data_IF_774921526203
#
_entry.id   IF_774921526203
#
_cell.length_a   1.000
_cell.length_b   1.000
_cell.length_c   1.000
_cell.angle_alpha   90.00
_cell.angle_beta   90.00
_cell.angle_gamma   90.00
#
_symmetry.space_group_name_H-M   'P 1'
#
loop_
_entity.id
_entity.type
_entity.pdbx_description
1 polymer ?
#
# COMPACT_ATOMS: atom_id res chain seq x y z
N UNK A 1 2.42 4.76 -7.39
CA UNK A 1 3.81 3.37 -7.70
C UNK A 1 3.28 1.97 -8.48
N UNK A 2 3.87 1.35 -9.23
CA UNK A 2 3.00 0.11 -9.74
C UNK A 2 4.03 -0.96 -8.75
N UNK A 3 3.51 -1.64 -8.40
CA UNK A 3 4.32 -2.32 -7.39
C UNK A 3 4.75 -4.02 -7.83
N UNK A 4 4.92 -4.57 -7.51
CA UNK A 4 5.34 -6.09 -7.58
C UNK A 4 4.95 -7.04 -7.19
N UNK A 5 4.92 -7.84 -8.22
CA UNK A 5 4.59 -9.53 -7.87
C UNK A 5 5.78 -10.36 -7.90
N UNK A 6 6.52 -11.00 -7.13
CA UNK A 6 7.71 -11.66 -7.10
C UNK A 6 7.04 -13.49 -7.40
N UNK A 7 7.57 -13.64 -8.33
CA UNK A 7 7.15 -15.41 -8.41
C UNK A 7 5.66 -16.01 -9.23
N UNK A 8 5.17 -14.97 -10.03
CA UNK A 8 3.84 -15.53 -10.33
C UNK A 8 4.27 -16.50 -11.79
N UNK A 9 3.48 -17.39 -11.81
CA UNK A 9 3.58 -18.58 -12.85
C UNK A 9 3.62 -18.00 -14.09
N UNK A 10 4.15 -18.32 -15.11
CA UNK A 10 3.82 -17.49 -16.43
C UNK A 10 2.71 -17.70 -16.90
N UNK A 11 1.61 -18.36 -16.77
CA UNK A 11 0.35 -18.83 -17.25
C UNK A 11 -0.91 -17.84 -16.37
N UNK A 12 -0.05 -16.94 -15.83
CA UNK A 12 -1.30 -15.90 -15.02
C UNK A 12 -1.62 -14.89 -15.86
N UNK A 13 -2.36 -14.84 -16.65
CA UNK A 13 -2.64 -13.77 -17.43
C UNK A 13 -3.63 -12.89 -16.84
N UNK A 14 -3.38 -12.52 -15.55
CA UNK A 14 -4.39 -11.60 -14.53
C UNK A 14 -4.39 -10.99 -15.04
N UNK A 15 -3.89 -9.89 -15.88
CA UNK A 15 -3.80 -8.90 -15.91
C UNK A 15 -3.77 -7.98 -17.38
N UNK A 16 -4.74 -7.36 -18.04
CA UNK A 16 -3.73 -7.10 -19.17
C UNK A 16 -2.97 -5.89 -18.95
N UNK A 17 -1.79 -6.08 -19.85
CA UNK A 17 -0.79 -5.21 -19.65
C UNK A 17 -1.24 -3.99 -20.45
N UNK A 18 -0.83 -2.87 -19.64
CA UNK A 18 -0.43 -1.39 -19.90
C UNK A 18 0.72 -1.45 -20.23
N UNK A 19 1.01 -0.74 -21.61
CA UNK A 19 2.39 0.15 -21.69
C UNK A 19 2.58 0.91 -20.72
N UNK A 20 2.92 0.37 -19.24
CA UNK A 20 3.16 1.29 -18.32
C UNK A 20 4.01 2.06 -18.06
N UNK A 21 5.24 1.24 -17.97
CA UNK A 21 6.40 2.25 -17.71
C UNK A 21 7.42 2.04 -18.90
N UNK A 22 8.12 3.30 -19.11
CA UNK A 22 8.81 3.39 -20.41
C UNK A 22 10.16 2.62 -19.97
N UNK A 23 10.51 1.38 -21.30
CA UNK A 23 11.78 0.99 -20.76
C UNK A 23 12.84 1.67 -20.11
N UNK A 24 12.77 3.12 -20.26
CA UNK A 24 13.88 4.46 -20.02
C UNK A 24 13.89 4.51 -18.62
N UNK A 25 12.84 4.26 -18.34
CA UNK A 25 12.29 5.13 -16.95
C UNK A 25 13.07 3.92 -15.56
N UNK A 26 12.87 2.62 -16.25
CA UNK A 26 13.30 1.33 -15.62
C UNK A 26 14.96 1.62 -15.60
N UNK A 27 15.51 1.67 -16.86
CA UNK A 27 16.78 2.16 -17.17
C UNK A 27 17.44 2.87 -16.18
N UNK A 28 16.75 3.85 -15.95
CA UNK A 28 17.54 5.34 -15.13
C UNK A 28 16.99 4.95 -13.64
N UNK A 29 16.20 4.39 -13.59
CA UNK A 29 15.78 3.66 -11.93
C UNK A 29 17.08 2.83 -11.82
N UNK A 30 17.37 1.62 -12.57
CA UNK A 30 18.57 1.06 -12.40
C UNK A 30 19.73 1.12 -12.47
N UNK A 31 19.96 2.58 -13.16
CA UNK A 31 21.49 2.99 -13.07
C UNK A 31 21.69 4.30 -11.77
N UNK A 32 20.49 4.70 -11.06
CA UNK A 32 20.79 5.43 -10.22
C UNK A 32 20.69 4.62 -8.97
N UNK A 33 20.36 3.49 -8.91
CA UNK A 33 20.75 2.41 -7.82
C UNK A 33 22.05 2.16 -7.81
N UNK A 34 23.28 2.64 -7.09
CA UNK A 34 24.99 1.78 -6.77
C UNK A 34 24.33 1.81 -5.82
N UNK A 35 24.70 0.56 -5.06
CA UNK A 35 24.77 0.28 -3.30
C UNK A 35 24.31 -1.48 -3.44
N UNK A 36 24.85 -1.81 -2.02
CA UNK A 36 24.86 -3.14 -1.94
C UNK A 36 23.08 -3.56 -1.38
N UNK A 37 22.21 -2.64 -0.76
CA UNK A 37 21.21 -2.94 -0.58
C UNK A 37 20.61 -3.06 -2.13
N UNK A 38 21.33 -2.92 -3.28
CA UNK A 38 20.51 -2.42 -4.22
C UNK A 38 20.37 -3.94 -5.03
N UNK A 39 20.74 -5.17 -4.90
CA UNK A 39 19.98 -6.47 -5.28
C UNK A 39 18.85 -6.96 -5.19
N UNK A 40 18.22 -6.10 -4.33
CA UNK A 40 16.50 -6.87 -3.91
C UNK A 40 15.99 -5.35 -5.14
N UNK A 41 16.08 -4.47 -5.58
CA UNK A 41 15.54 -3.47 -6.46
C UNK A 41 15.74 -3.70 -7.68
N UNK A 42 17.34 -4.28 -8.07
CA UNK A 42 17.68 -4.78 -9.28
C UNK A 42 16.79 -6.13 -10.04
N UNK A 43 17.03 -6.80 -8.95
CA UNK A 43 16.29 -8.16 -8.90
C UNK A 43 14.92 -7.95 -9.87
N UNK A 44 14.06 -7.13 -8.94
CA UNK A 44 12.70 -6.69 -8.84
C UNK A 44 12.38 -5.93 -10.20
N UNK A 45 13.25 -5.26 -10.74
CA UNK A 45 13.37 -4.35 -11.68
C UNK A 45 13.90 -5.37 -12.79
N UNK A 46 14.73 -6.30 -13.04
CA UNK A 46 14.59 -7.66 -13.96
C UNK A 46 13.85 -8.29 -14.31
N UNK A 47 12.65 -8.24 -13.28
CA UNK A 47 11.47 -9.25 -13.19
C UNK A 47 10.53 -8.25 -13.67
N UNK A 48 10.54 -6.92 -13.67
CA UNK A 48 9.73 -6.39 -14.69
C UNK A 48 9.96 -5.87 -15.72
N UNK A 49 11.19 -5.61 -16.34
CA UNK A 49 11.82 -6.01 -17.59
C UNK A 49 11.20 -7.42 -18.21
N UNK A 50 11.44 -8.32 -17.90
CA UNK A 50 11.06 -9.84 -18.07
C UNK A 50 9.56 -10.06 -18.40
N UNK A 51 8.81 -9.31 -17.38
CA UNK A 51 7.01 -9.59 -17.66
C UNK A 51 6.78 -8.04 -17.20
N UNK A 52 5.80 -7.76 -18.09
CA UNK A 52 5.52 -6.19 -18.26
C UNK A 52 3.87 -6.25 -17.07
N UNK A 53 4.23 -5.53 -16.05
CA UNK A 53 3.34 -5.38 -14.77
C UNK A 53 2.05 -4.91 -15.63
N UNK A 54 0.67 -5.85 -15.55
CA UNK A 54 -0.56 -5.32 -15.38
C UNK A 54 -0.93 -4.88 -14.13
N UNK A 55 -1.83 -3.47 -14.62
CA UNK A 55 -2.25 -3.17 -13.54
C UNK A 55 -3.83 -3.13 -13.27
N UNK A 56 -4.65 -3.43 -12.85
CA UNK A 56 -5.86 -4.12 -12.38
C UNK A 56 -6.09 -2.92 -11.41
N UNK A 57 -6.70 -1.16 -11.66
CA UNK A 57 -7.67 -0.57 -11.07
C UNK A 57 -8.83 -1.39 -10.42
N UNK A 58 -8.87 -1.61 -9.02
CA UNK A 58 -10.70 -2.28 -8.67
C UNK A 58 -11.30 -1.01 -8.39
N UNK A 59 -12.21 -0.68 -9.38
CA UNK A 59 -13.49 0.14 -9.74
C UNK A 59 -14.58 0.15 -8.30
N UNK A 60 -15.29 -1.06 -8.41
CA UNK A 60 -15.75 -1.39 -7.56
C UNK A 60 -15.42 -2.41 -6.63
N UNK A 61 -16.59 -3.04 -5.37
CA UNK A 61 -16.46 -3.74 -4.34
C UNK A 61 -16.14 -5.06 -5.00
N UNK A 62 -16.65 -5.86 -5.58
CA UNK A 62 -16.31 -7.05 -6.26
C UNK A 62 -15.69 -7.52 -6.90
N UNK A 63 -15.07 -6.45 -7.84
CA UNK A 63 -13.24 -6.07 -8.12
C UNK A 63 -12.30 -6.59 -7.12
N UNK A 64 -12.29 -5.89 -5.98
CA UNK A 64 -11.65 -5.24 -4.70
C UNK A 64 -11.60 -6.79 -4.16
N UNK A 65 -12.93 -7.30 -3.76
CA UNK A 65 -12.53 -8.53 -3.30
C UNK A 65 -12.05 -9.62 -4.00
N UNK A 66 -12.29 -9.98 -5.48
CA UNK A 66 -11.63 -10.70 -6.05
C UNK A 66 -10.09 -10.43 -6.09
N UNK A 67 -9.39 -9.27 -5.75
CA UNK A 67 -7.78 -9.16 -5.83
C UNK A 67 -7.68 -9.38 -5.09
N UNK A 68 -8.35 -9.52 -3.38
CA UNK A 68 -8.07 -9.53 -1.98
C UNK A 68 -7.69 -11.18 -1.85
N UNK A 69 -9.08 -12.31 -2.66
CA UNK A 69 -8.85 -13.60 -2.85
C UNK A 69 -6.99 -13.69 -3.38
N UNK A 70 -7.30 -13.83 -4.54
CA UNK A 70 -6.09 -14.08 -5.40
C UNK A 70 -4.63 -13.59 -4.75
N UNK A 71 -4.54 -12.73 -3.93
CA UNK A 71 -3.62 -12.26 -2.95
C UNK A 71 -3.17 -13.35 -1.97
N UNK A 72 -4.54 -13.28 -1.48
CA UNK A 72 -4.19 -14.60 -0.63
C UNK A 72 -4.12 -15.57 -0.98
N UNK A 73 -4.25 -16.25 -2.26
CA UNK A 73 -4.20 -17.75 -2.88
C UNK A 73 -2.63 -17.62 -3.07
N UNK A 74 -2.23 -16.44 -3.75
CA UNK A 74 -0.91 -16.34 -3.96
C UNK A 74 -0.08 -16.20 -3.38
N UNK A 75 -0.09 -15.66 -2.11
CA UNK A 75 0.54 -15.10 -1.04
C UNK A 75 0.83 -16.53 -0.07
N UNK A 76 -0.20 -17.23 -0.30
CA UNK A 76 0.03 -18.62 0.86
C UNK A 76 0.84 -19.98 -0.08
N UNK A 77 1.16 -20.01 -1.39
CA UNK A 77 1.89 -20.49 -2.14
C UNK A 77 3.46 -20.24 -1.83
N UNK A 78 4.25 -21.23 -1.14
CA UNK A 78 5.64 -21.68 -0.99
C UNK A 78 6.32 -20.78 -1.93
N UNK A 79 5.83 -21.12 -3.06
CA UNK A 79 6.57 -20.81 -4.23
C UNK A 79 6.12 -19.37 -4.97
N UNK A 80 5.49 -19.00 -4.53
CA UNK A 80 4.52 -18.15 -4.50
C UNK A 80 4.65 -16.52 -4.78
N UNK A 81 4.53 -15.92 -4.79
CA UNK A 81 4.96 -14.17 -4.16
C UNK A 81 5.01 -13.82 -2.93
N UNK A 82 5.83 -13.25 -2.93
CA UNK A 82 6.15 -12.59 -1.02
C UNK A 82 5.20 -11.06 -0.76
N UNK A 83 5.22 -10.76 -2.17
CA UNK A 83 4.49 -9.08 -1.81
C UNK A 83 3.31 -8.95 -2.48
N UNK A 84 2.60 -8.33 -2.43
CA UNK A 84 1.02 -8.30 -3.54
C UNK A 84 0.60 -6.91 -2.93
N UNK A 85 0.45 -5.96 -3.74
CA UNK A 85 -0.25 -4.93 -4.23
C UNK A 85 -0.48 -4.58 -5.27
N UNK A 86 -2.19 -3.73 -4.66
CA UNK A 86 -3.20 -3.49 -5.47
C UNK A 86 -3.65 -1.67 -4.98
N UNK A 87 -4.24 -1.45 -5.65
CA UNK A 87 -4.69 -0.20 -5.77
C UNK A 87 -6.38 0.17 -5.64
N UNK A 88 -7.02 0.93 -4.52
CA UNK A 88 -8.16 0.96 -3.50
C UNK A 88 -8.15 2.40 -4.32
N UNK A 89 -9.26 2.72 -4.92
CA UNK A 89 -9.63 4.36 -5.25
C UNK A 89 -10.77 4.71 -4.83
N UNK A 90 -11.05 5.94 -4.67
CA UNK A 90 -12.43 6.68 -4.07
C UNK A 90 -12.30 7.22 -2.92
N UNK A 91 -11.31 7.57 -2.42
CA UNK A 91 -10.60 8.29 -1.05
C UNK A 91 -10.59 9.46 -1.43
N UNK A 92 -10.26 10.13 -3.13
CA UNK A 92 -10.25 11.73 -3.53
C UNK A 92 -11.56 12.20 -3.19
N UNK A 93 -12.09 12.40 -2.11
CA UNK A 93 -13.20 13.18 -2.02
C UNK A 93 -13.44 14.48 -1.89
N UNK A 94 -13.12 15.48 -2.86
CA UNK A 94 -13.71 16.62 -3.29
C UNK A 94 -14.89 17.13 -2.92
N UNK A 95 -15.77 16.10 -2.71
CA UNK A 95 -17.30 17.08 -2.56
C UNK A 95 -17.99 15.35 -2.01
N UNK A 96 -18.96 16.11 -1.03
CA UNK A 96 -20.07 15.09 -0.47
C UNK A 96 -19.54 13.86 0.13
N UNK A 97 -17.81 14.07 0.75
CA UNK A 97 -17.22 13.31 1.35
C UNK A 97 -18.05 12.24 2.74
N UNK A 98 -19.02 13.16 3.13
CA UNK A 98 -19.75 12.50 4.54
C UNK A 98 -19.15 13.05 5.66
N UNK A 99 -19.28 11.89 6.53
CA UNK A 99 -18.74 12.27 8.22
C UNK A 99 -18.17 10.73 8.84
N UNK A 100 -19.14 10.46 9.44
CA UNK A 100 -19.40 8.73 10.12
C UNK A 100 -20.38 7.90 9.19
N UNK A 101 -21.71 8.62 8.14
CA UNK A 101 -21.72 8.12 6.81
C UNK A 101 -21.19 8.60 5.78
N UNK A 102 -21.01 8.37 4.58
CA UNK A 102 -20.79 8.74 3.18
C UNK A 102 -20.11 7.93 2.23
N UNK A 103 -19.33 8.73 1.80
CA UNK A 103 -18.55 8.31 0.51
C UNK A 103 -17.35 7.60 1.19
N UNK A 104 -16.60 8.80 2.03
CA UNK A 104 -15.46 8.27 2.68
C UNK A 104 -15.49 7.07 3.72
N UNK A 105 -16.52 7.13 4.68
CA UNK A 105 -16.86 5.88 5.55
C UNK A 105 -16.70 4.82 4.56
N UNK A 106 -17.44 4.81 3.54
CA UNK A 106 -18.05 3.66 2.58
C UNK A 106 -16.54 2.74 2.36
N UNK A 107 -15.48 3.70 1.89
CA UNK A 107 -14.40 3.26 1.60
C UNK A 107 -13.31 2.31 2.64
N UNK A 108 -13.46 3.41 3.89
CA UNK A 108 -12.79 2.34 4.93
C UNK A 108 -13.61 1.21 4.82
N UNK A 109 -14.44 1.10 5.14
CA UNK A 109 -15.39 0.01 5.03
C UNK A 109 -15.10 -1.49 4.15
N UNK A 110 -14.41 -0.75 3.10
CA UNK A 110 -13.92 -1.62 1.84
C UNK A 110 -12.25 -2.01 2.35
N UNK A 111 -11.95 -0.95 2.71
CA UNK A 111 -10.66 -1.20 3.26
C UNK A 111 -10.94 -2.39 4.35
N UNK A 112 -11.54 -2.19 5.38
CA UNK A 112 -11.99 -3.36 6.22
C UNK A 112 -12.15 -4.82 5.65
N UNK A 113 -13.16 -4.83 4.84
CA UNK A 113 -13.71 -5.96 4.29
C UNK A 113 -12.62 -6.65 3.74
N UNK A 114 -11.58 -5.71 2.88
CA UNK A 114 -10.41 -6.42 2.08
C UNK A 114 -9.60 -6.88 3.10
N UNK A 115 -9.38 -6.27 4.59
CA UNK A 115 -8.34 -7.33 5.22
C UNK A 115 -8.77 -8.22 5.85
N UNK A 116 -10.29 -8.37 6.16
CA UNK A 116 -11.00 -9.22 6.42
C UNK A 116 -10.76 -10.39 5.78
N UNK A 117 -11.15 -10.19 4.18
CA UNK A 117 -10.95 -11.52 3.56
C UNK A 117 -9.33 -12.25 3.03
N UNK A 118 -8.24 -10.96 3.52
CA UNK A 118 -6.97 -11.59 3.91
C UNK A 118 -7.01 -12.27 4.65
N UNK A 119 -7.50 -11.69 6.03
CA UNK A 119 -7.16 -12.29 7.59
C UNK A 119 -7.46 -13.80 7.36
N UNK A 120 -8.94 -14.04 7.04
CA UNK A 120 -9.74 -15.87 6.26
C UNK A 120 -8.97 -16.32 5.59
N UNK A 121 -8.67 -15.73 4.21
CA UNK A 121 -8.20 -16.47 3.13
C UNK A 121 -6.26 -16.88 3.67
N UNK A 122 -5.77 -15.99 4.11
CA UNK A 122 -4.47 -16.19 4.18
C UNK A 122 -3.87 -17.75 5.38
N UNK A 123 -5.24 -17.69 6.54
CA UNK A 123 -4.57 -18.57 7.46
C UNK A 123 -3.74 -18.76 8.70
N UNK A 124 -2.63 -19.54 8.45
CA UNK A 124 -1.23 -19.31 9.44
C UNK A 124 -0.37 -18.43 8.78
N UNK A 125 -0.30 -18.69 7.09
CA UNK A 125 -0.04 -17.37 6.28
C UNK A 125 0.17 -15.83 7.03
N UNK A 126 -0.99 -15.74 7.68
CA UNK A 126 -1.11 -14.11 7.99
C UNK A 126 -0.42 -14.21 9.08
N UNK A 127 0.04 -14.72 10.29
CA UNK A 127 0.94 -14.71 11.42
C UNK A 127 1.93 -14.25 10.63
N UNK A 128 2.67 -14.17 9.64
CA UNK A 128 3.73 -14.01 9.38
C UNK A 128 3.63 -12.56 8.07
N UNK A 129 2.56 -12.15 7.96
CA UNK A 129 2.26 -10.88 7.11
C UNK A 129 2.17 -10.13 7.80
N UNK A 130 1.91 -8.72 6.68
CA UNK A 130 2.28 -7.81 6.79
C UNK A 130 1.35 -6.95 6.37
N UNK A 131 0.04 -6.55 6.15
CA UNK A 131 -0.81 -5.14 5.58
C UNK A 131 -0.27 -3.49 6.08
N UNK A 132 0.04 -3.04 4.69
CA UNK A 132 0.25 -1.48 5.13
C UNK A 132 -0.48 -0.86 3.99
N UNK A 133 -1.26 0.10 4.48
CA UNK A 133 -1.47 1.05 3.64
C UNK A 133 -0.62 2.11 2.64
N UNK A 134 -0.71 2.63 1.94
CA UNK A 134 0.05 3.81 1.27
C UNK A 134 -0.80 4.78 0.37
N UNK A 135 -0.44 6.50 0.70
CA UNK A 135 -1.35 7.34 0.31
C UNK A 135 -0.63 8.34 -0.48
N UNK A 136 -1.07 9.21 -1.42
CA UNK A 136 0.10 9.92 -2.10
C UNK A 136 0.09 11.50 -1.68
N UNK A 137 -0.98 11.46 -0.83
CA UNK A 137 -1.20 12.65 0.15
C UNK A 137 -2.27 12.46 1.36
N UNK A 138 -2.22 13.24 1.96
CA UNK A 138 -3.57 13.78 3.06
C UNK A 138 -4.26 14.50 2.18
N UNK A 139 -5.16 15.00 3.64
CA UNK A 139 -6.82 15.53 3.35
C UNK A 139 -6.44 16.93 3.89
N UNK A 140 -7.13 18.23 3.75
CA UNK A 140 -7.21 19.25 4.48
C UNK A 140 -7.99 18.96 6.13
N UNK A 141 -7.64 19.98 6.89
CA UNK A 141 -8.42 19.92 7.87
C UNK A 141 -9.96 20.42 7.90
N UNK A 142 -9.87 21.39 7.26
CA UNK A 142 -11.00 21.91 7.09
C UNK A 142 -11.78 21.50 5.83
N UNK A 143 -13.00 21.39 5.89
CA UNK A 143 -14.02 21.08 5.02
C UNK A 143 -13.86 21.78 3.76
N UNK A 144 -13.99 21.64 2.91
CA UNK A 144 -14.26 22.97 1.88
C UNK A 144 -15.82 23.33 1.18
N UNK A 145 -16.52 23.86 0.46
CA UNK A 145 -17.47 24.33 0.08
C UNK A 145 -18.41 23.18 -0.39
N UNK A 146 -18.14 21.96 -1.49
CA UNK A 146 -19.06 21.02 -1.89
C UNK A 146 -18.55 20.35 -0.80
N UNK A 147 -18.63 20.54 0.69
CA UNK A 147 -18.50 19.10 1.41
C UNK A 147 -17.71 17.80 1.46
N UNK A 148 -16.60 18.27 0.77
CA UNK A 148 -15.65 17.63 0.78
C UNK A 148 -14.36 17.67 1.41
N UNK A 149 -13.08 17.62 1.18
CA UNK A 149 -11.68 18.03 1.53
C UNK A 149 -10.85 18.41 0.30
N UNK A 150 -9.62 18.87 0.52
CA UNK A 150 -9.13 19.09 -0.87
C UNK A 150 -7.43 18.45 -0.04
N UNK A 151 -6.34 18.15 -0.85
CA UNK A 151 -5.23 17.53 -1.06
C UNK A 151 -4.61 18.26 0.24
N UNK A 152 -4.01 17.63 1.22
CA UNK A 152 -2.82 17.97 2.29
C UNK A 152 -1.73 17.57 2.44
N UNK A 153 -1.11 17.63 3.55
CA UNK A 153 0.47 17.56 3.31
C UNK A 153 0.39 15.84 4.30
N UNK A 154 0.01 16.01 5.90
CA UNK A 154 0.05 14.63 6.45
C UNK A 154 -1.13 14.00 6.48
N UNK A 155 -0.69 12.36 6.53
CA UNK A 155 -2.02 11.30 6.08
C UNK A 155 -1.32 10.53 7.14
N UNK A 156 -2.55 9.09 7.42
CA UNK A 156 -1.89 8.12 8.15
C UNK A 156 -1.97 6.72 7.36
N UNK A 157 -1.16 6.25 7.97
CA UNK A 157 -0.55 4.82 7.50
C UNK A 157 -1.43 3.88 8.46
N UNK A 158 -2.38 2.77 7.88
CA UNK A 158 -3.06 1.99 8.48
C UNK A 158 -1.79 0.69 8.76
N UNK A 159 -1.69 0.16 9.33
CA UNK A 159 -1.11 -1.20 9.29
C UNK A 159 -1.54 -2.30 10.39
N UNK A 160 -2.37 -3.57 9.31
CA UNK A 160 -2.63 -4.42 9.91
C UNK A 160 -2.04 -6.27 9.94
N UNK A 161 -1.84 -7.36 10.39
CA UNK A 161 -1.40 -8.83 10.67
C UNK A 161 -0.71 -9.05 11.32
N UNK A 162 -0.48 -10.30 11.32
CA UNK A 162 0.29 -11.45 12.64
C UNK A 162 1.51 -10.60 13.09
N UNK A 163 2.60 -10.15 12.43
CA UNK A 163 3.76 -9.61 12.21
C UNK A 163 3.52 -8.03 13.52
N UNK A 164 2.22 -7.51 13.53
CA UNK A 164 2.24 -7.28 14.52
C UNK A 164 1.87 -7.22 15.77
N UNK A 165 3.06 -6.92 16.58
CA UNK A 165 3.14 -7.46 18.11
C UNK A 165 1.74 -6.85 19.42
N UNK A 166 1.68 -5.44 18.71
CA UNK A 166 0.68 -5.01 19.75
C UNK A 166 -0.78 -4.10 18.73
N UNK A 167 -2.20 -3.89 19.22
CA UNK A 167 -2.47 -2.75 18.83
C UNK A 167 -2.46 -1.48 19.12
N UNK A 168 -2.24 -0.52 18.25
CA UNK A 168 -1.86 0.98 18.85
C UNK A 168 -1.52 1.49 18.33
N UNK A 169 -1.82 3.09 18.55
CA UNK A 169 -1.71 4.30 17.38
C UNK A 169 -0.44 4.94 18.14
N UNK A 170 0.75 4.91 16.66
CA UNK A 170 2.36 5.28 16.50
C UNK A 170 2.25 6.82 16.39
N UNK A 171 2.02 8.00 17.00
CA UNK A 171 2.16 9.24 16.68
C UNK A 171 2.85 10.04 17.59
N UNK A 172 3.85 11.09 16.64
CA UNK A 172 3.97 12.13 17.35
C UNK A 172 3.25 13.70 17.04
N UNK A 173 2.18 13.24 17.44
CA UNK A 173 1.25 14.18 17.67
C UNK A 173 0.66 15.64 17.85
N UNK A 174 1.22 16.28 15.96
CA UNK A 174 1.62 17.72 16.44
C UNK A 174 0.61 19.09 16.70
N UNK A 175 -0.80 18.33 16.91
CA UNK A 175 -1.88 19.32 17.26
C UNK A 175 -2.92 19.58 15.57
N UNK A 176 -3.66 20.52 16.26
CA UNK A 176 -4.82 20.99 15.10
C UNK A 176 -4.84 22.54 15.32
N UNK A 177 -4.34 23.14 16.39
CA UNK A 177 -4.19 24.50 16.27
C UNK A 177 -3.68 25.20 14.72
N UNK A 178 -4.00 26.64 14.50
CA UNK A 178 -3.28 26.79 13.27
C UNK A 178 -2.03 26.89 13.45
N UNK A 179 -1.31 27.28 14.73
CA UNK A 179 0.00 27.35 14.21
C UNK A 179 0.96 25.50 14.18
N UNK A 180 0.20 25.12 14.78
CA UNK A 180 1.09 23.29 14.65
C UNK A 180 0.55 22.78 13.40
N UNK A 181 -0.08 23.28 12.46
CA UNK A 181 -0.37 23.06 10.93
C UNK A 181 0.38 23.28 10.01
N UNK A 182 0.22 22.14 9.14
CA UNK A 182 1.71 22.54 7.88
C UNK A 182 1.03 23.96 7.48
N UNK A 183 1.68 25.09 6.88
CA UNK A 183 1.19 25.83 6.29
C UNK A 183 -0.15 26.81 6.95
N UNK A 184 -0.72 26.47 8.41
CA UNK A 184 -1.69 26.52 8.76
C UNK A 184 -2.69 26.42 8.02
N UNK A 185 -2.78 24.89 7.53
CA UNK A 185 -3.93 24.41 6.96
C UNK A 185 -4.13 22.93 7.12
N UNK A 186 -2.98 22.39 7.08
CA UNK A 186 -3.02 21.04 6.76
C UNK A 186 -2.43 20.35 7.99
N UNK A 187 -2.74 18.83 8.20
CA UNK A 187 -2.19 18.35 9.16
C UNK A 187 -0.77 18.06 8.50
N UNK A 188 0.35 18.60 9.59
CA UNK A 188 1.69 18.36 9.90
C UNK A 188 2.32 16.61 9.68
N UNK A 189 3.13 16.35 9.28
CA UNK A 189 3.48 15.28 8.75
C UNK A 189 5.09 15.22 9.91
N UNK A 190 5.21 14.32 11.01
CA UNK A 190 5.91 14.27 11.93
C UNK A 190 6.70 12.59 12.18
N UNK A 191 6.15 12.28 10.77
CA UNK A 191 6.69 10.30 11.05
C UNK A 191 7.15 10.71 9.47
N UNK A 192 8.26 10.25 8.91
CA UNK A 192 8.55 9.89 7.45
C UNK A 192 8.18 8.45 7.11
N UNK A 193 7.47 8.71 6.18
CA UNK A 193 6.77 7.52 5.76
C UNK A 193 7.71 6.28 5.12
N UNK A 194 9.19 6.74 4.65
CA UNK A 194 9.87 6.19 4.04
C UNK A 194 10.45 5.57 5.36
N UNK A 195 10.75 5.43 6.59
CA UNK A 195 11.02 4.58 7.63
C UNK A 195 10.17 3.87 7.74
N UNK A 196 9.21 3.90 8.12
CA UNK A 196 7.71 3.17 8.10
C UNK A 196 8.13 1.65 6.95
N UNK A 197 8.36 1.81 5.33
CA UNK A 197 8.51 1.47 4.68
C UNK A 197 9.54 0.28 4.69
N UNK A 198 10.66 1.21 4.90
CA UNK A 198 12.27 0.15 5.01
C UNK A 198 12.24 -0.49 6.49
N UNK A 199 11.56 -0.59 7.39
CA UNK A 199 11.25 -1.45 7.98
C UNK A 199 10.74 -2.36 7.87
N UNK A 200 9.63 -1.83 7.12
CA UNK A 200 8.56 -2.81 6.61
C UNK A 200 9.30 -3.97 5.46
N UNK A 201 10.26 -3.72 4.72
CA UNK A 201 10.82 -4.17 4.08
C UNK A 201 12.14 -4.98 4.40
N UNK A 202 12.88 -4.87 5.46
CA UNK A 202 13.74 -5.36 6.36
C UNK A 202 13.14 -6.49 6.80
N UNK A 203 11.90 -6.67 7.71
CA UNK A 203 11.05 -7.68 8.22
C UNK A 203 11.22 -9.14 6.48
N UNK A 204 10.44 -8.27 5.62
CA UNK A 204 9.91 -9.52 4.58
C UNK A 204 11.67 -9.95 3.74
N UNK A 205 12.22 -9.13 3.61
CA UNK A 205 13.59 -9.46 3.19
C UNK A 205 14.85 -10.66 4.17
N UNK A 206 14.71 -10.24 5.57
CA UNK A 206 15.18 -11.25 6.62
C UNK A 206 14.23 -11.94 7.23
N UNK A 207 13.93 -12.88 6.94
CA UNK A 207 12.98 -14.16 7.49
C UNK A 207 14.15 -14.50 8.50
N UNK A 208 13.65 -14.23 9.93
CA UNK A 208 14.23 -14.33 11.51
C UNK A 208 14.72 -15.70 11.80
N UNK A 209 16.09 -15.57 11.24
CA UNK A 209 16.92 -16.50 11.97
C UNK A 209 16.34 -16.60 13.23
N UNK A 210 15.91 -17.82 13.21
CA UNK A 210 15.48 -18.28 15.10
C UNK A 210 16.80 -19.00 15.67
N UNK A 211 17.24 -18.22 16.66
CA UNK A 211 18.37 -18.47 17.23
C UNK A 211 17.42 -19.69 18.35
N UNK A 212 18.21 -20.83 17.81
CA UNK A 212 17.51 -21.78 18.70
C UNK A 212 18.84 -21.18 20.11
#
# INVERSE_FOLDING_TARGET
MPLLLRGVPQNNNFFPSPDFVETNLIDQIYNEFKGEHNELIKSTLDTIRQRPLSMQIATDSDDRKKLALEAAKQLKDQSGPRVAVFDLDGFDTHAAQGGVDGAHADELEEVNKIVTILYENLGQAFDNTLILTLTEFGRTIKQNGGYGTEHGYGSAILMAGGLLKKSQVYTDWPGLKKKELFEGRDLNSTIDSRAIYNLSLIHISEPTRQVL
#
